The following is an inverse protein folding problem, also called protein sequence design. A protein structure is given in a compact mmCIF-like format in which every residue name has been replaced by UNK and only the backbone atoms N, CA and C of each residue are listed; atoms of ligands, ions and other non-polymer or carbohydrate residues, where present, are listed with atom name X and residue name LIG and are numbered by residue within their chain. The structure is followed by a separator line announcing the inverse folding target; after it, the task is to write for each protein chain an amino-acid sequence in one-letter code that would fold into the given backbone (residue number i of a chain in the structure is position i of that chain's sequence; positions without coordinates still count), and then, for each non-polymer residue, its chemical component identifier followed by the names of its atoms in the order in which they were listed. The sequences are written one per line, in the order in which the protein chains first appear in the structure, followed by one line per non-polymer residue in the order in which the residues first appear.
data_IF_944656081583
#
_entry.id   IF_944656081583
#
_cell.length_a   1.000
_cell.length_b   1.000
_cell.length_c   1.000
_cell.angle_alpha   90.00
_cell.angle_beta   90.00
_cell.angle_gamma   90.00
#
_symmetry.space_group_name_H-M   'P 1'
#
loop_
_entity.id
_entity.type
_entity.pdbx_description
1 polymer ?
#
# COMPACT_ATOMS: atom_id res chain seq x y z
N UNK A 1 12.88 -3.68 0.75
CA UNK A 1 13.60 -4.80 1.15
C UNK A 1 11.95 -5.53 1.12
N UNK A 2 11.84 -6.46 0.51
CA UNK A 2 10.81 -6.96 -0.07
C UNK A 2 10.63 -8.64 0.72
N UNK A 3 10.03 -9.03 1.49
CA UNK A 3 9.46 -10.29 1.60
C UNK A 3 8.91 -11.03 0.56
N UNK A 4 8.84 -12.27 -0.12
CA UNK A 4 8.06 -13.77 -0.74
C UNK A 4 7.82 -14.60 -0.12
N UNK A 5 6.64 -14.54 0.15
CA UNK A 5 5.66 -15.53 0.37
C UNK A 5 5.00 -16.45 -0.24
N UNK A 6 4.89 -17.67 -0.45
CA UNK A 6 4.32 -18.63 -1.39
C UNK A 6 3.21 -18.42 -2.01
N UNK A 7 3.24 -18.24 -3.08
CA UNK A 7 2.07 -17.93 -4.36
C UNK A 7 2.86 -16.33 -4.58
N UNK A 8 3.80 -15.96 -4.58
CA UNK A 8 4.37 -14.62 -5.17
C UNK A 8 3.63 -13.11 -4.77
N UNK A 9 3.65 -13.05 -3.63
CA UNK A 9 3.43 -11.96 -2.69
C UNK A 9 4.19 -11.03 -2.79
N UNK A 10 4.69 -10.00 -3.40
CA UNK A 10 5.55 -8.78 -3.14
C UNK A 10 5.17 -7.95 -1.78
N UNK A 11 5.72 -8.08 -0.60
CA UNK A 11 5.33 -7.24 -0.18
C UNK A 11 6.16 -6.19 -0.25
N UNK A 12 5.35 -5.32 0.22
CA UNK A 12 6.07 -3.66 0.20
C UNK A 12 5.24 -3.11 1.93
N UNK A 13 6.56 -2.80 2.42
CA UNK A 13 6.34 -1.75 3.74
C UNK A 13 5.99 -0.81 3.79
N UNK A 14 4.44 -0.25 4.29
CA UNK A 14 3.87 0.79 4.61
C UNK A 14 4.70 1.77 5.93
N UNK A 15 5.07 3.19 5.57
CA UNK A 15 5.64 3.62 6.97
C UNK A 15 4.24 4.21 7.21
N UNK A 16 3.27 3.63 7.41
CA UNK A 16 2.03 3.67 8.08
C UNK A 16 2.14 3.63 9.81
N UNK A 17 3.10 3.84 10.45
CA UNK A 17 3.38 3.89 11.88
C UNK A 17 2.50 4.23 12.79
N UNK A 18 1.29 3.48 14.11
CA UNK A 18 0.59 4.03 14.43
C UNK A 18 -0.85 4.50 13.50
N UNK A 19 -0.95 3.88 12.56
CA UNK A 19 -2.35 4.13 11.36
C UNK A 19 -3.56 2.86 12.45
N UNK A 20 -4.29 3.31 12.49
CA UNK A 20 -5.42 2.38 12.83
C UNK A 20 -6.36 1.96 11.06
N UNK A 21 -6.25 2.90 10.28
CA UNK A 21 -6.69 2.57 8.69
C UNK A 21 -5.83 2.53 7.42
N UNK A 22 -5.49 1.86 6.71
CA UNK A 22 -4.55 1.94 5.75
C UNK A 22 -5.58 1.57 4.24
N UNK A 23 -5.97 2.73 3.59
CA UNK A 23 -6.52 2.66 2.00
C UNK A 23 -5.85 3.02 1.06
N UNK A 24 -6.05 2.45 -0.29
CA UNK A 24 -5.76 2.71 -1.80
C UNK A 24 -6.59 3.77 -1.96
N UNK A 25 -6.19 4.75 -2.51
CA UNK A 25 -7.15 6.19 -2.94
C UNK A 25 -7.15 5.84 -4.47
N UNK A 26 -6.15 5.12 -5.24
CA UNK A 26 -6.14 5.63 -6.75
C UNK A 26 -5.25 4.60 -7.41
N UNK A 27 -5.18 4.03 -8.29
CA UNK A 27 -4.38 3.69 -9.41
C UNK A 27 -4.49 4.06 -10.53
N UNK A 28 -2.89 4.48 -11.30
CA UNK A 28 -2.53 4.76 -11.79
C UNK A 28 -1.43 4.03 -13.11
N UNK A 29 -2.38 3.50 -14.19
CA UNK A 29 -3.44 3.93 -15.36
C UNK A 29 -4.51 3.18 -14.42
N UNK A 30 -5.60 3.99 -13.82
CA UNK A 30 -7.02 3.31 -13.79
C UNK A 30 -7.43 2.01 -14.43
N UNK A 31 -7.24 1.91 -15.92
CA UNK A 31 -7.94 1.27 -17.05
C UNK A 31 -6.91 -0.40 -17.23
N UNK A 32 -5.71 -0.12 -15.99
CA UNK A 32 -4.87 -1.73 -16.03
C UNK A 32 -5.75 -2.94 -15.79
N UNK A 33 -6.21 -3.68 -16.46
CA UNK A 33 -6.67 -4.79 -16.22
C UNK A 33 -6.18 -6.03 -15.50
N UNK A 34 -4.97 -6.16 -15.74
CA UNK A 34 -4.38 -6.92 -15.28
C UNK A 34 -3.74 -7.02 -13.72
N UNK A 35 -4.17 -5.86 -13.07
CA UNK A 35 -3.91 -5.30 -11.94
C UNK A 35 -5.39 -5.17 -11.18
N UNK A 36 -6.18 -5.96 -10.52
CA UNK A 36 -7.06 -5.85 -9.82
C UNK A 36 -7.29 -5.27 -8.04
N UNK A 37 -7.93 -5.05 -7.50
CA UNK A 37 -7.63 -4.82 -5.88
C UNK A 37 -8.40 -6.31 -4.97
N UNK A 38 -7.48 -6.79 -4.57
CA UNK A 38 -7.94 -7.67 -3.56
C UNK A 38 -7.60 -9.15 -4.34
N UNK A 39 -7.52 -8.87 -5.52
CA UNK A 39 -6.94 -10.17 -6.38
C UNK A 39 -5.32 -10.31 -6.50
N UNK A 40 -5.08 -9.28 -7.36
CA UNK A 40 -3.72 -9.33 -7.39
C UNK A 40 -2.56 -8.10 -6.53
N UNK A 41 -3.53 -7.22 -5.79
CA UNK A 41 -2.96 -6.21 -4.74
C UNK A 41 -3.81 -5.65 -4.07
N UNK A 42 -3.08 -5.49 -2.79
CA UNK A 42 -4.09 -5.08 -1.65
C UNK A 42 -3.28 -4.56 -0.31
N UNK A 43 -3.59 -3.93 0.65
CA UNK A 43 -3.08 -4.06 1.46
C UNK A 43 -3.55 -4.88 2.78
N UNK A 44 -2.31 -5.41 3.73
CA UNK A 44 -2.44 -6.89 4.65
C UNK A 44 -1.59 -5.95 5.94
N UNK A 45 -1.92 -6.25 7.11
CA UNK A 45 -1.42 -5.96 8.24
C UNK A 45 -1.08 -7.34 8.22
N UNK A 46 0.03 -7.25 9.27
CA UNK A 46 1.06 -8.68 9.61
C UNK A 46 1.96 -8.05 10.56
N UNK A 47 1.02 -8.64 12.35
CA UNK A 47 1.45 -8.09 13.45
C UNK A 47 1.06 -6.74 13.41
N UNK A 48 2.17 -5.33 13.57
CA UNK A 48 1.95 -4.17 13.69
C UNK A 48 1.98 -3.37 12.85
N UNK A 49 2.63 -3.80 11.62
CA UNK A 49 3.08 -3.35 10.12
C UNK A 49 1.96 -3.57 9.23
N UNK A 50 2.26 -2.24 8.28
CA UNK A 50 1.11 -2.57 7.41
C UNK A 50 1.69 -2.86 5.96
N UNK A 51 1.59 -3.66 5.49
CA UNK A 51 2.56 -4.16 3.54
C UNK A 51 1.32 -3.33 2.56
N UNK A 52 1.69 -2.81 1.81
CA UNK A 52 1.11 -3.25 0.19
C UNK A 52 1.49 -4.31 -0.44
N UNK A 53 1.14 -5.50 -1.33
CA UNK A 53 0.78 -6.37 -1.88
C UNK A 53 0.72 -6.18 -2.95
N UNK A 54 1.43 -6.61 -3.90
CA UNK A 54 1.04 -7.21 -5.47
C UNK A 54 1.15 -8.86 -5.79
N UNK A 55 0.69 -9.14 -6.95
CA UNK A 55 1.19 -10.68 -7.22
C UNK A 55 0.53 -10.88 -8.56
N UNK A 56 1.10 -12.08 -8.75
CA UNK A 56 1.18 -12.73 -10.55
C UNK A 56 1.45 -11.28 -11.29
N UNK A 57 0.98 -11.26 -12.91
CA UNK A 57 1.04 -10.68 -13.67
C UNK A 57 0.89 -9.06 -13.25
N UNK A 58 0.42 -8.47 -11.88
CA UNK A 58 0.49 -7.57 -11.66
C UNK A 58 1.75 -7.17 -11.16
N UNK A 59 2.75 -7.96 -11.17
CA UNK A 59 3.71 -7.66 -10.60
C UNK A 59 5.11 -6.80 -11.52
N UNK A 60 4.56 -7.20 -13.43
CA UNK A 60 5.67 -6.44 -13.48
C UNK A 60 4.85 -5.09 -14.44
N UNK A 61 3.95 -4.90 -14.09
CA UNK A 61 2.74 -3.42 -14.70
C UNK A 61 3.31 -2.41 -13.99
N UNK A 62 3.78 -1.51 -14.68
CA UNK A 62 3.73 0.17 -14.47
C UNK A 62 2.62 0.67 -13.84
N UNK A 63 2.81 0.74 -12.86
CA UNK A 63 1.48 1.52 -12.34
C UNK A 63 1.66 1.91 -10.91
N UNK A 64 1.40 3.49 -10.91
CA UNK A 64 1.30 3.42 -9.45
C UNK A 64 0.32 4.13 -8.48
N UNK A 65 0.45 3.54 -7.16
CA UNK A 65 -0.23 3.34 -6.17
C UNK A 65 -0.58 4.59 -5.72
N UNK A 66 -1.89 5.21 -4.98
CA UNK A 66 -2.03 6.18 -4.06
C UNK A 66 -2.47 5.24 -2.61
N UNK A 67 -1.72 6.07 -1.48
CA UNK A 67 -2.10 5.26 -0.28
C UNK A 67 -2.25 6.26 0.96
N UNK A 68 -3.28 5.82 1.84
CA UNK A 68 -3.44 6.73 2.86
C UNK A 68 -3.41 6.24 3.80
N UNK A 69 -2.90 6.79 4.75
CA UNK A 69 -2.82 5.82 6.37
C UNK A 69 -3.94 6.72 7.37
N UNK A 70 -4.68 6.36 7.81
CA UNK A 70 -5.78 7.19 8.37
C UNK A 70 -5.20 7.00 10.17
N UNK A 71 -5.22 8.10 10.80
CA UNK A 71 -5.24 7.76 12.58
C UNK A 71 -5.91 8.02 13.21
N UNK A 72 -6.14 7.62 14.47
CA UNK A 72 -7.29 7.54 15.35
C UNK A 72 -7.33 9.15 16.01
N UNK A 73 -6.24 9.91 16.44
CA UNK A 73 -5.99 10.81 16.54
C UNK A 73 -6.15 12.51 15.87
N UNK A 74 -7.17 13.26 16.64
CA UNK A 74 -6.80 14.56 15.78
C UNK A 74 -5.91 14.75 15.00
N UNK A 75 -5.78 15.76 13.68
CA UNK A 75 -4.77 16.15 13.13
C UNK A 75 -3.42 17.04 13.91
N UNK A 76 -4.24 17.62 14.99
CA UNK A 76 -2.95 18.67 15.38
C UNK A 76 -2.02 18.00 16.26
N UNK A 77 -2.09 16.59 16.31
CA UNK A 77 -0.36 16.11 16.94
C UNK A 77 0.74 15.76 15.96
N UNK A 78 0.04 15.70 14.72
CA UNK A 78 0.77 15.46 13.23
C UNK A 78 1.66 16.50 12.38
N UNK A 79 2.69 17.12 13.63
CA UNK A 79 3.42 17.90 13.25
C UNK A 79 4.92 17.14 12.75
N UNK A 80 5.26 16.18 13.03
CA UNK A 80 6.54 15.36 12.38
C UNK A 80 6.06 13.99 11.29
N UNK A 81 5.10 14.11 10.51
CA UNK A 81 4.56 12.60 9.60
C UNK A 81 4.17 13.23 8.48
N UNK A 82 5.07 13.29 6.96
CA UNK A 82 4.55 13.21 5.95
C UNK A 82 3.58 13.22 5.72
N UNK A 83 2.04 14.37 5.52
CA UNK A 83 0.76 14.02 5.75
C UNK A 83 0.32 13.06 4.65
N UNK A 84 1.51 12.96 3.30
CA UNK A 84 0.65 11.92 2.37
C UNK A 84 2.11 11.07 2.08
N UNK A 85 2.17 10.35 2.46
CA UNK A 85 3.79 9.86 1.55
C UNK A 85 2.90 9.02 0.34
N UNK A 86 3.21 9.85 -0.62
CA UNK A 86 2.58 9.52 -1.89
C UNK A 86 3.87 8.76 -2.05
N UNK A 87 4.15 6.66 -1.82
CA UNK A 87 5.23 5.91 -2.19
C UNK A 87 4.20 5.78 -3.52
N UNK A 88 4.70 6.12 -4.64
CA UNK A 88 5.20 5.64 -5.96
C UNK A 88 5.94 4.43 -5.92
N UNK A 89 5.32 2.76 -5.64
CA UNK A 89 5.85 2.07 -5.31
C UNK A 89 5.61 1.35 -7.32
N UNK A 90 6.53 1.97 -7.97
CA UNK A 90 6.71 1.08 -9.09
C UNK A 90 6.46 -0.39 -8.71
#
# INVERSE_FOLDING_TARGET
MYRIIGNIRTLCPLNCVGSDESTILNKRPSNNHKCSQFFNYGITRVNEDTYFWRSGQCLNETISFEIRCGFPFPQREFVDFPRQQFFSLI
#
